data_IF_499141398549
#
_entry.id   IF_499141398549
#
_cell.length_a   1.000
_cell.length_b   1.000
_cell.length_c   1.000
_cell.angle_alpha   90.00
_cell.angle_beta   90.00
_cell.angle_gamma   90.00
#
_symmetry.space_group_name_H-M   'P 1'
#
loop_
_entity.id
_entity.type
_entity.pdbx_description
1 polymer ?
#
# COMPACT_ATOMS: atom_id res chain seq x y z
N UNK A 1 -6.64 13.69 -0.74
CA UNK A 1 -6.06 13.87 -2.20
C UNK A 1 -5.39 15.09 -2.83
N UNK A 2 -4.17 14.34 -2.94
CA UNK A 2 -3.74 15.63 -3.62
C UNK A 2 -3.67 15.90 -5.12
N UNK A 3 -3.01 16.99 -5.43
CA UNK A 3 -3.00 17.44 -7.42
C UNK A 3 -2.22 16.15 -7.80
N UNK A 4 -2.67 16.10 -8.94
CA UNK A 4 -2.34 14.93 -10.15
C UNK A 4 -0.62 14.75 -10.12
N UNK A 5 -0.19 13.95 -9.85
CA UNK A 5 1.76 14.12 -10.11
C UNK A 5 2.30 13.88 -11.34
N UNK A 6 3.13 15.41 -11.34
CA UNK A 6 3.67 15.31 -12.86
C UNK A 6 5.06 14.08 -12.59
N UNK A 7 5.41 14.05 -14.11
CA UNK A 7 6.20 12.79 -14.51
C UNK A 7 7.63 13.11 -13.87
N UNK A 8 8.10 14.40 -13.66
CA UNK A 8 9.02 14.69 -13.04
C UNK A 8 8.92 14.30 -11.24
N UNK A 9 7.98 14.74 -10.66
CA UNK A 9 7.55 14.28 -9.47
C UNK A 9 7.62 12.72 -9.19
N UNK A 10 7.02 12.13 -10.26
CA UNK A 10 6.88 10.96 -9.52
C UNK A 10 8.32 10.32 -9.97
N UNK A 11 9.27 10.54 -11.21
CA UNK A 11 10.72 9.72 -11.21
C UNK A 11 11.61 10.29 -9.71
N UNK A 12 11.58 11.71 -9.04
CA UNK A 12 12.28 11.76 -7.86
C UNK A 12 11.62 10.98 -6.59
N UNK A 13 10.33 10.57 -6.80
CA UNK A 13 9.53 9.64 -5.66
C UNK A 13 10.13 8.64 -6.15
N UNK A 14 10.51 7.93 -7.23
CA UNK A 14 10.88 6.78 -7.34
C UNK A 14 12.23 6.64 -7.37
N UNK A 15 12.80 7.29 -7.65
CA UNK A 15 14.39 7.82 -6.94
C UNK A 15 14.87 7.33 -5.88
N UNK A 16 13.79 8.71 -5.04
CA UNK A 16 14.05 8.18 -3.35
C UNK A 16 13.40 7.14 -2.92
N UNK A 17 12.65 6.70 -2.90
CA UNK A 17 12.06 5.43 -2.56
C UNK A 17 13.54 3.76 -3.14
N UNK A 18 14.02 4.12 -4.19
CA UNK A 18 14.84 3.41 -4.88
C UNK A 18 13.61 2.40 -5.52
N UNK A 19 13.00 2.28 -5.73
CA UNK A 19 11.90 0.94 -6.66
C UNK A 19 11.10 2.25 -7.85
N UNK A 20 11.01 1.45 -8.87
CA UNK A 20 9.52 1.78 -9.79
C UNK A 20 8.29 1.37 -9.58
N UNK A 21 7.91 2.20 -9.20
CA UNK A 21 5.88 2.28 -9.02
C UNK A 21 5.58 1.44 -10.31
N UNK A 22 4.22 0.56 -9.96
CA UNK A 22 3.63 -0.07 -10.71
C UNK A 22 2.77 0.74 -11.96
N UNK A 23 2.70 0.40 -13.26
CA UNK A 23 2.58 1.26 -14.03
C UNK A 23 0.63 1.46 -13.94
N UNK A 24 0.13 0.54 -13.05
CA UNK A 24 -1.34 0.79 -13.01
C UNK A 24 -1.17 1.83 -11.67
N UNK A 25 -0.58 2.08 -10.58
CA UNK A 25 -0.46 2.70 -9.62
C UNK A 25 -0.13 4.13 -9.74
N UNK A 26 0.60 4.47 -10.67
CA UNK A 26 1.03 5.79 -11.52
C UNK A 26 -0.30 6.12 -12.00
N UNK A 27 -0.78 5.22 -13.35
CA UNK A 27 -2.37 5.67 -13.72
C UNK A 27 -3.06 6.42 -12.91
N UNK A 28 -3.60 5.37 -11.65
CA UNK A 28 -4.47 5.62 -10.56
C UNK A 28 -4.54 6.77 -10.00
N UNK A 29 -3.38 7.24 -9.44
CA UNK A 29 -2.75 8.67 -8.98
C UNK A 29 -2.24 9.55 -9.57
N UNK A 30 -2.57 9.53 -10.95
CA UNK A 30 -2.59 10.80 -12.25
C UNK A 30 -4.16 10.89 -12.49
N UNK A 31 -5.42 10.11 -11.99
CA UNK A 31 -7.14 10.59 -11.94
C UNK A 31 -7.09 11.23 -10.65
N UNK A 32 -6.65 10.48 -9.34
CA UNK A 32 -7.02 10.65 -7.95
C UNK A 32 -5.54 10.27 -6.99
N UNK A 33 -5.07 11.51 -6.34
CA UNK A 33 -3.72 11.41 -6.07
C UNK A 33 -3.93 10.90 -4.82
N UNK A 34 -3.87 9.31 -4.29
CA UNK A 34 -4.16 8.72 -3.13
C UNK A 34 -5.66 9.25 -2.27
N UNK A 35 -6.40 8.90 -1.14
CA UNK A 35 -7.45 8.65 -0.40
C UNK A 35 -7.98 7.84 -0.29
N UNK A 36 -9.11 7.36 -0.09
CA UNK A 36 -9.96 6.62 0.13
C UNK A 36 -11.23 5.63 -0.90
N UNK A 37 -10.76 4.97 -1.37
CA UNK A 37 -11.54 4.32 -2.13
C UNK A 37 -13.24 3.71 -1.82
N UNK A 38 -13.92 3.54 -2.67
CA UNK A 38 -14.98 3.34 -2.34
C UNK A 38 -15.24 1.81 -1.34
N UNK A 39 -14.73 1.24 -1.84
CA UNK A 39 -14.49 -0.53 -2.18
C UNK A 39 -12.71 -0.31 -0.84
N UNK A 40 -13.05 -0.79 -0.24
CA UNK A 40 -12.35 -0.70 1.33
C UNK A 40 -11.57 -2.33 1.45
N UNK A 41 -11.84 -2.84 1.14
CA UNK A 41 -11.64 -4.66 1.78
C UNK A 41 -11.74 -5.16 0.88
N UNK A 42 -10.63 -6.17 1.64
CA UNK A 42 -9.86 -7.29 0.33
C UNK A 42 -10.18 -8.60 0.92
N UNK A 43 -10.64 -9.64 0.02
CA UNK A 43 -10.58 -11.22 0.48
C UNK A 43 -9.15 -12.03 1.16
N UNK A 44 -9.37 -12.44 2.24
CA UNK A 44 -8.07 -13.13 2.39
C UNK A 44 -8.61 -14.73 2.88
N UNK A 45 -8.03 -15.81 2.10
CA UNK A 45 -7.57 -17.20 3.01
C UNK A 45 -7.20 -17.53 4.00
N UNK A 46 -6.56 -16.66 4.47
CA UNK A 46 -5.73 -16.97 5.83
C UNK A 46 -6.28 -15.70 7.01
N UNK A 47 -6.83 -16.06 7.88
CA UNK A 47 -6.99 -14.61 9.10
C UNK A 47 -5.39 -13.85 9.56
N UNK A 48 -6.03 -12.61 9.62
CA UNK A 48 -5.14 -11.39 10.01
C UNK A 48 -5.36 -11.63 11.59
N UNK A 49 -4.90 -11.07 12.68
CA UNK A 49 -4.84 -10.15 13.75
C UNK A 49 -6.56 -10.05 14.15
N UNK A 50 -7.53 -9.67 13.53
CA UNK A 50 -8.39 -8.65 13.52
C UNK A 50 -10.05 -9.62 12.71
N UNK A 51 -9.81 -10.31 11.93
CA UNK A 51 -10.54 -10.73 10.55
C UNK A 51 -10.14 -11.97 10.39
N UNK A 52 -11.06 -12.75 10.27
CA UNK A 52 -11.19 -13.95 9.82
C UNK A 52 -10.54 -14.48 8.25
N UNK A 53 -11.38 -13.59 7.62
CA UNK A 53 -11.56 -13.73 5.99
C UNK A 53 -11.30 -12.51 5.06
N UNK A 54 -10.76 -11.34 5.48
CA UNK A 54 -10.30 -10.02 4.83
C UNK A 54 -9.25 -9.19 5.69
N UNK A 55 -8.68 -8.20 4.93
CA UNK A 55 -7.90 -6.94 5.56
C UNK A 55 -8.89 -5.88 4.71
N UNK A 56 -8.29 -4.32 5.47
CA UNK A 56 -8.97 -3.10 5.09
C UNK A 56 -7.89 -2.72 5.11
N UNK A 57 -8.43 -1.09 4.19
CA UNK A 57 -7.84 -0.17 4.16
C UNK A 57 -8.32 0.96 4.30
N UNK A 58 -7.77 2.37 5.18
CA UNK A 58 -8.32 3.52 5.67
C UNK A 58 -8.06 4.44 4.54
N UNK A 59 -6.84 4.18 3.42
CA UNK A 59 -6.22 4.98 2.39
C UNK A 59 -5.32 4.67 1.54
N UNK A 60 -5.05 5.15 0.35
CA UNK A 60 -4.18 4.44 -0.38
C UNK A 60 -3.31 6.38 -0.23
N UNK A 61 -2.00 5.90 -0.45
CA UNK A 61 -1.14 6.85 -0.50
C UNK A 61 -0.82 7.24 -1.53
N UNK A 62 -0.65 8.62 -1.70
CA UNK A 62 -0.38 10.09 -2.83
C UNK A 62 1.07 9.51 -3.37
N UNK A 63 1.54 9.53 -4.90
CA UNK A 63 2.75 9.94 -4.88
C UNK A 63 3.03 11.52 -4.79
N UNK A 64 4.01 11.67 -3.63
CA UNK A 64 4.06 13.12 -3.30
C UNK A 64 4.62 12.44 -1.98
N UNK A 65 5.18 13.97 -0.93
CA UNK A 65 5.92 14.58 -0.19
C UNK A 65 5.52 15.06 0.40
N UNK A 66 4.65 15.85 0.12
CA UNK A 66 3.72 17.15 0.92
C UNK A 66 2.87 16.50 2.05
N UNK A 67 1.80 15.65 2.05
CA UNK A 67 1.07 15.18 2.96
C UNK A 67 1.88 14.07 3.85
N UNK A 68 1.36 14.12 4.89
CA UNK A 68 1.54 12.77 6.30
C UNK A 68 1.77 11.78 5.34
N UNK A 69 0.42 11.68 4.81
CA UNK A 69 0.12 10.00 3.81
C UNK A 69 0.46 9.77 2.46
N UNK A 70 1.79 10.29 2.01
CA UNK A 70 1.74 10.26 0.84
C UNK A 70 3.60 9.06 0.69
N UNK A 71 3.93 8.93 -0.05
CA UNK A 71 4.75 7.54 -0.13
C UNK A 71 5.68 8.41 0.57
N UNK A 72 6.66 9.56 0.47
CA UNK A 72 7.19 10.23 0.79
C UNK A 72 7.00 11.06 2.45
N UNK A 73 5.95 11.17 2.61
CA UNK A 73 5.68 11.77 3.68
C UNK A 73 6.02 11.85 4.85
N UNK A 74 5.95 12.63 5.79
CA UNK A 74 6.50 12.04 7.41
C UNK A 74 5.78 10.73 7.82
N UNK A 75 4.70 10.25 7.24
CA UNK A 75 4.24 8.68 7.94
C UNK A 75 4.27 8.26 6.77
N UNK A 76 5.36 8.41 5.71
CA UNK A 76 5.14 7.55 4.44
C UNK A 76 5.57 6.19 5.00
N UNK A 77 6.33 5.66 3.70
CA UNK A 77 6.92 4.49 3.52
C UNK A 77 7.97 4.06 4.15
N UNK A 78 9.03 5.15 4.45
CA UNK A 78 10.23 5.16 4.96
C UNK A 78 10.41 5.13 6.03
N UNK A 79 9.29 6.01 6.91
CA UNK A 79 8.95 6.42 8.18
C UNK A 79 8.52 4.88 8.93
N UNK A 80 8.08 4.22 8.16
CA UNK A 80 7.04 2.84 8.58
C UNK A 80 7.94 2.03 8.82
N UNK A 81 9.34 1.48 7.90
CA UNK A 81 10.42 1.00 7.45
C UNK A 81 11.38 1.28 8.84
N UNK A 82 12.21 2.50 8.58
CA UNK A 82 12.76 3.30 9.69
C UNK A 82 12.09 3.28 11.18
N UNK A 83 11.34 3.83 11.55
CA UNK A 83 10.58 4.06 12.99
C UNK A 83 9.68 2.83 13.32
N UNK A 84 8.97 2.20 12.92
CA UNK A 84 8.29 0.86 12.93
C UNK A 84 8.61 -0.14 12.45
N UNK A 85 9.91 -0.32 12.35
CA UNK A 85 10.53 -1.77 11.87
C UNK A 85 9.65 -2.37 11.12
N UNK A 86 9.32 -2.18 10.11
CA UNK A 86 8.92 -2.93 9.05
C UNK A 86 10.01 -3.29 7.74
N UNK A 87 10.20 -4.30 7.33
CA UNK A 87 10.59 -5.23 6.62
C UNK A 87 11.50 -3.92 5.20
N UNK A 88 12.42 -4.05 5.00
CA UNK A 88 13.09 -3.41 3.89
C UNK A 88 12.56 -3.98 2.48
N UNK A 89 11.58 -4.49 1.76
CA UNK A 89 11.24 -5.36 0.85
C UNK A 89 10.66 -4.45 -0.30
N UNK A 90 10.11 -3.48 0.13
CA UNK A 90 9.20 -2.63 -1.05
C UNK A 90 8.65 -0.98 -0.32
N UNK A 91 7.43 -0.91 -0.99
CA UNK A 91 7.39 -0.02 -0.34
C UNK A 91 5.44 0.61 0.05
N UNK A 92 5.38 0.92 1.53
CA UNK A 92 4.25 1.00 1.96
C UNK A 92 3.27 1.93 1.18
N UNK A 93 2.27 1.21 0.86
CA UNK A 93 1.34 2.02 -0.22
C UNK A 93 -0.11 1.91 0.48
N UNK A 94 -0.68 1.93 1.42
CA UNK A 94 -1.57 1.95 1.97
C UNK A 94 -1.96 1.85 3.82
N UNK A 95 -2.79 2.93 4.34
CA UNK A 95 -2.80 2.37 5.77
C UNK A 95 -3.45 1.80 5.91
N UNK A 96 -4.41 1.32 7.67
CA UNK A 96 -5.40 -0.55 7.80
C UNK A 96 -6.27 0.68 8.80
N UNK A 97 -6.94 -0.08 9.46
CA UNK A 97 -7.63 0.48 10.42
C UNK A 97 -6.84 0.25 11.86
N UNK A 98 -5.91 -0.39 11.64
CA UNK A 98 -4.73 -0.46 13.20
C UNK A 98 -4.20 0.71 13.83
N UNK A 99 -4.14 1.85 12.65
CA UNK A 99 -3.05 2.77 12.93
C UNK A 99 -1.97 2.63 12.90
N UNK A 100 -1.34 1.98 11.84
CA UNK A 100 -0.12 1.29 11.33
C UNK A 100 0.50 -0.36 12.08
N UNK A 101 -0.12 -0.85 12.68
CA UNK A 101 -0.04 -1.85 13.81
C UNK A 101 0.12 -3.05 12.16
N UNK A 102 -0.58 -2.58 11.07
CA UNK A 102 -0.43 -3.87 9.82
C UNK A 102 -0.46 -2.70 8.35
N UNK A 103 0.04 -2.80 7.62
CA UNK A 103 0.25 -2.08 6.86
C UNK A 103 0.16 -2.87 4.73
N UNK A 104 -0.60 -2.01 3.91
CA UNK A 104 -0.48 -2.65 2.48
C UNK A 104 1.00 -2.51 1.86
N UNK A 105 2.11 -3.06 1.87
CA UNK A 105 3.03 -3.10 1.10
C UNK A 105 3.19 -3.56 -0.59
N UNK A 106 3.85 -2.85 -1.87
CA UNK A 106 4.41 -3.68 -3.05
C UNK A 106 5.80 -4.34 -2.28
N UNK A 107 5.81 -5.69 -2.51
CA UNK A 107 6.63 -6.42 -2.30
C UNK A 107 7.37 -6.87 -3.28
N UNK A 108 8.96 -6.23 -3.63
CA UNK A 108 9.75 -6.32 -4.76
C UNK A 108 10.71 -7.36 -4.71
N UNK A 109 11.14 -8.31 -3.59
CA UNK A 109 11.90 -9.15 -2.94
C UNK A 109 12.01 -10.57 -4.22
N UNK A 110 10.93 -10.59 -5.23
CA UNK A 110 11.19 -11.73 -5.94
C UNK A 110 11.32 -10.98 -7.51
N UNK A 111 10.78 -9.81 -7.44
CA UNK A 111 10.74 -9.30 -9.31
C UNK A 111 12.18 -8.01 -9.39
N UNK A 112 12.49 -7.55 -8.01
CA UNK A 112 13.64 -6.35 -8.10
C UNK A 112 12.95 -5.15 -8.14
N UNK A 113 13.70 -4.19 -7.68
CA UNK A 113 13.40 -2.95 -7.60
C UNK A 113 12.73 -2.10 -9.01
N UNK A 114 13.17 -3.23 -9.91
CA UNK A 114 12.39 -2.31 -11.32
C UNK A 114 11.68 -3.47 -11.62
N UNK A 115 11.11 -4.27 -11.52
CA UNK A 115 9.86 -5.64 -11.55
C UNK A 115 8.48 -4.73 -11.24
N UNK A 116 7.98 -5.62 -11.55
CA UNK A 116 6.14 -5.28 -10.95
C UNK A 116 5.78 -6.42 -9.70
N UNK A 117 5.74 -5.56 -8.80
CA UNK A 117 5.63 -6.43 -7.66
C UNK A 117 4.42 -6.76 -7.22
N UNK A 118 4.13 -7.45 -5.81
CA UNK A 118 3.54 -8.49 -5.73
C UNK A 118 3.02 -7.69 -4.80
N UNK A 119 1.26 -7.72 -4.18
CA UNK A 119 1.18 -6.84 -2.96
C UNK A 119 0.82 -7.47 -2.01
N UNK A 120 0.93 -7.15 -1.08
CA UNK A 120 1.11 -7.77 0.41
C UNK A 120 0.76 -7.35 1.61
N UNK A 121 0.15 -7.68 2.62
CA UNK A 121 -0.33 -7.53 4.36
C UNK A 121 0.63 -8.03 4.91
N UNK A 122 1.36 -6.95 5.59
CA UNK A 122 2.30 -7.35 6.64
C UNK A 122 1.67 -6.75 8.47
N UNK A 123 1.51 -7.53 9.19
CA UNK A 123 1.41 -7.61 10.45
C UNK A 123 1.96 -7.75 11.50
N UNK A 124 3.01 -6.43 11.69
CA UNK A 124 3.46 -6.25 12.61
C UNK A 124 3.43 -6.68 14.24
N UNK A 125 1.95 -7.35 14.34
CA UNK A 125 1.53 -7.85 15.96
C UNK A 125 2.12 -9.73 15.66
N UNK A 126 2.19 -10.06 13.96
CA UNK A 126 2.53 -11.48 14.31
C UNK A 126 3.71 -11.43 13.23
N UNK A 127 4.75 -10.93 14.24
CA UNK A 127 6.18 -10.72 13.61
C UNK A 127 6.84 -10.77 12.60
N UNK A 128 5.81 -9.56 12.01
CA UNK A 128 6.37 -9.17 10.95
C UNK A 128 5.75 -10.08 9.86
N UNK A 129 4.70 -10.95 9.92
CA UNK A 129 3.99 -12.34 9.18
C UNK A 129 3.42 -11.43 7.37
N UNK A 130 3.80 -11.51 6.23
CA UNK A 130 3.58 -11.29 5.27
C UNK A 130 2.72 -12.29 4.21
N UNK A 131 1.06 -11.59 4.55
CA UNK A 131 0.58 -12.30 3.42
C UNK A 131 0.46 -11.55 2.01
N UNK A 132 0.59 -12.65 0.88
CA UNK A 132 0.35 -12.33 -0.31
C UNK A 132 -1.47 -12.24 -1.04
N UNK A 133 -1.34 -10.65 -0.85
CA UNK A 133 -2.86 -10.34 -1.35
C UNK A 133 -3.50 -10.44 -2.77
N UNK A 134 -2.30 -10.06 -3.81
CA UNK A 134 -2.78 -9.96 -5.01
C UNK A 134 -0.77 -10.54 -5.85
N UNK A 135 -1.03 -10.75 -7.20
CA UNK A 135 0.00 -10.38 -8.02
C UNK A 135 0.40 -9.88 -8.65
N UNK A 136 -0.38 -8.19 -8.37
CA UNK A 136 0.36 -6.37 -8.86
C UNK A 136 -1.13 -5.94 -8.65
N UNK A 137 -0.58 -4.55 -8.12
CA UNK A 137 -1.51 -3.25 -8.14
C UNK A 137 -2.72 -3.34 -8.54
N UNK A 138 -3.04 -3.60 -9.96
CA UNK A 138 -4.26 -3.40 -10.73
C UNK A 138 -5.09 -4.74 -9.94
N UNK A 139 -4.71 -6.24 -9.75
CA UNK A 139 -5.66 -7.07 -9.38
C UNK A 139 -5.88 -6.69 -7.54
N UNK A 140 -4.46 -6.11 -6.87
CA UNK A 140 -5.59 -5.39 -5.78
C UNK A 140 -6.68 -4.98 -6.07
N UNK A 141 -6.71 -3.69 -6.60
CA UNK A 141 -7.28 -2.83 -6.57
C UNK A 141 -8.64 -3.12 -6.98
N UNK A 142 -8.42 -3.88 -7.97
CA UNK A 142 -10.42 -4.56 -8.58
C UNK A 142 -10.24 -5.73 -7.83
N UNK A 143 -9.79 -5.89 -7.00
CA UNK A 143 -10.20 -7.12 -5.82
C UNK A 143 -11.13 -6.31 -4.90
N UNK A 144 -10.68 -5.38 -4.83
CA UNK A 144 -10.96 -4.73 -3.21
C UNK A 144 -13.00 -4.53 -3.29
N UNK A 145 -13.45 -4.91 -2.24
CA UNK A 145 -14.78 -5.19 -1.90
C UNK A 145 -15.56 -4.17 -0.94
N UNK A 146 -16.65 -4.17 -1.04
CA UNK A 146 -17.43 -3.10 -0.07
C UNK A 146 -17.21 -3.37 1.52
N UNK A 147 -17.14 -2.66 2.28
CA UNK A 147 -17.21 -3.00 3.87
C UNK A 147 -18.20 -3.53 4.31
N UNK A 148 -19.72 -3.29 3.80
CA UNK A 148 -20.97 -3.88 4.20
C UNK A 148 -21.06 -5.52 4.30
N UNK A 149 -19.88 -6.20 3.16
CA UNK A 149 -20.36 -7.18 3.19
C UNK A 149 -19.96 -7.90 4.69
N UNK A 150 -18.55 -7.61 5.38
CA UNK A 150 -18.31 -7.79 6.24
C UNK A 150 -18.92 -7.23 7.79
N UNK A 151 -19.80 -6.77 7.43
CA UNK A 151 -21.00 -5.95 8.77
C UNK A 151 -21.50 -6.92 9.11
N UNK A 152 -21.80 -7.52 9.98
CA UNK A 152 -23.09 -8.53 10.46
C UNK A 152 -24.00 -8.03 10.74
#
# INVERSE_FOLDING_TARGET
ISDAPTDELIADVEKELGYKLPASYIWLMKQHNGGIPFNTCFPTDSPTNWAEDHIAITGIYGIGREKDYSLCGEIGSQFMIDEWGYPEIGVAICDCPSAGHDMIFLDYRECGPFGEPKVVHIDQESDFKITTLAENFEDFIRGLENAEKYEE
#
